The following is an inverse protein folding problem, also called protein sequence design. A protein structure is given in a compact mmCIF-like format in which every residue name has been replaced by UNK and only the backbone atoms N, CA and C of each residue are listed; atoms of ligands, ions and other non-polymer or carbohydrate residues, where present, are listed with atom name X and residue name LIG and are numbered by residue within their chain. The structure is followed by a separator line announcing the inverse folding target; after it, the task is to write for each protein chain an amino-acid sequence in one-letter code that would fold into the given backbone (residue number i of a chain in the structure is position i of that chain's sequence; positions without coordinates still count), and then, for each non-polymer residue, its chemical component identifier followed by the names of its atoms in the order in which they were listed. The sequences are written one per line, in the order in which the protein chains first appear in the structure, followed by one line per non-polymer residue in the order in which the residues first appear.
data_IF_733031713566
#
_entry.id   IF_733031713566
#
_cell.length_a   1.000
_cell.length_b   1.000
_cell.length_c   1.000
_cell.angle_alpha   90.00
_cell.angle_beta   90.00
_cell.angle_gamma   90.00
#
_symmetry.space_group_name_H-M   'P 1'
#
loop_
_entity.id
_entity.type
_entity.pdbx_description
1 polymer ?
#
# COMPACT_ATOMS: atom_id res chain seq x y z
N UNK A 1 59.26 -33.93 -11.86
CA UNK A 1 57.76 -33.66 -11.36
C UNK A 1 56.82 -33.35 -12.11
N UNK A 2 55.98 -33.91 -12.99
CA UNK A 2 54.95 -33.76 -13.88
C UNK A 2 53.70 -32.81 -13.31
N UNK A 3 54.02 -31.61 -14.45
CA UNK A 3 52.70 -30.62 -14.03
C UNK A 3 51.20 -31.62 -14.86
N UNK A 4 50.22 -31.75 -13.77
CA UNK A 4 49.03 -32.34 -14.39
C UNK A 4 48.22 -30.99 -14.86
N UNK A 5 47.82 -31.10 -16.46
CA UNK A 5 46.90 -30.50 -17.46
C UNK A 5 45.53 -30.86 -17.17
N UNK A 6 45.10 -29.99 -16.10
CA UNK A 6 43.76 -30.01 -16.18
C UNK A 6 43.01 -30.39 -17.91
N UNK A 7 41.80 -31.40 -17.51
CA UNK A 7 41.33 -31.87 -18.38
C UNK A 7 40.45 -30.78 -18.82
N UNK A 8 39.73 -30.25 -20.20
CA UNK A 8 38.59 -29.22 -20.39
C UNK A 8 37.42 -30.07 -20.81
N UNK A 9 37.25 -31.17 -20.20
CA UNK A 9 36.02 -32.16 -20.61
C UNK A 9 35.15 -32.12 -19.69
N UNK A 10 35.11 -31.15 -18.71
CA UNK A 10 33.41 -31.41 -18.04
C UNK A 10 32.50 -30.98 -18.45
N UNK A 11 31.95 -32.38 -18.45
CA UNK A 11 30.74 -31.24 -19.22
C UNK A 11 29.79 -30.07 -17.89
N UNK A 12 29.84 -28.83 -18.97
CA UNK A 12 28.64 -27.98 -18.12
C UNK A 12 27.36 -28.40 -17.64
N UNK A 13 27.58 -29.19 -16.47
CA UNK A 13 26.31 -29.30 -15.63
C UNK A 13 25.46 -28.26 -16.64
N UNK A 14 24.06 -28.40 -17.27
CA UNK A 14 23.35 -27.54 -17.44
C UNK A 14 22.64 -27.45 -16.06
N UNK A 15 22.80 -26.44 -15.10
CA UNK A 15 22.34 -25.88 -13.74
C UNK A 15 20.47 -26.02 -13.97
N UNK A 16 20.31 -27.15 -13.42
CA UNK A 16 18.39 -26.83 -13.80
C UNK A 16 18.18 -26.13 -13.06
N UNK A 17 17.39 -25.26 -13.52
CA UNK A 17 17.08 -24.24 -12.55
C UNK A 17 15.57 -24.85 -11.54
N UNK A 18 15.57 -24.96 -10.25
CA UNK A 18 14.77 -25.34 -9.25
C UNK A 18 13.07 -25.08 -9.75
N UNK A 19 12.49 -26.28 -9.49
CA UNK A 19 10.85 -25.63 -10.57
C UNK A 19 10.14 -24.67 -9.56
N UNK A 20 10.86 -24.24 -8.81
CA UNK A 20 10.44 -23.46 -7.72
C UNK A 20 10.72 -21.51 -8.46
N UNK A 21 11.59 -21.76 -9.31
CA UNK A 21 12.59 -20.64 -9.76
C UNK A 21 11.93 -19.92 -10.59
N UNK A 22 11.32 -18.42 -10.19
CA UNK A 22 10.30 -17.56 -10.95
C UNK A 22 11.29 -17.10 -11.51
N UNK A 23 10.84 -16.64 -13.03
CA UNK A 23 11.77 -15.96 -13.90
C UNK A 23 11.08 -14.45 -14.25
N UNK A 24 12.21 -13.56 -14.93
CA UNK A 24 11.50 -12.31 -14.70
C UNK A 24 10.53 -11.98 -15.77
N UNK A 25 10.44 -13.01 -16.63
CA UNK A 25 9.22 -12.86 -17.35
C UNK A 25 7.87 -13.52 -16.92
N UNK A 26 7.97 -14.67 -16.26
CA UNK A 26 6.60 -14.72 -15.18
C UNK A 26 6.39 -13.80 -14.21
N UNK A 27 7.61 -13.29 -13.67
CA UNK A 27 7.35 -12.22 -12.56
C UNK A 27 6.02 -11.23 -13.65
N UNK A 28 6.45 -11.26 -14.45
CA UNK A 28 6.02 -9.89 -15.23
C UNK A 28 4.35 -10.38 -15.26
N UNK A 29 4.65 -11.72 -16.34
CA UNK A 29 3.15 -12.10 -16.41
C UNK A 29 2.08 -12.13 -15.66
N UNK A 30 2.85 -12.14 -14.31
CA UNK A 30 2.04 -12.29 -13.11
C UNK A 30 1.33 -10.71 -12.55
N UNK A 31 2.55 -10.38 -12.51
CA UNK A 31 1.84 -8.76 -12.50
C UNK A 31 0.96 -8.40 -13.20
N UNK A 32 0.89 -8.83 -14.87
CA UNK A 32 -0.19 -7.95 -15.66
C UNK A 32 -1.35 -8.93 -15.42
N UNK A 33 -1.34 -10.10 -15.04
CA UNK A 33 -2.65 -10.62 -14.41
C UNK A 33 -3.43 -10.42 -13.46
N UNK A 34 -2.53 -9.60 -12.51
CA UNK A 34 -2.67 -9.65 -11.11
C UNK A 34 -3.30 -7.77 -11.49
N UNK A 35 -2.59 -6.87 -12.38
CA UNK A 35 -3.04 -5.63 -12.72
C UNK A 35 -4.61 -5.64 -13.39
N UNK A 36 -4.73 -6.54 -14.42
CA UNK A 36 -6.15 -6.97 -15.04
C UNK A 36 -7.00 -7.31 -14.02
N UNK A 37 -7.43 -7.55 -12.74
CA UNK A 37 -7.78 -8.09 -11.86
C UNK A 37 -8.51 -6.96 -11.11
N UNK A 38 -7.95 -5.91 -11.40
CA UNK A 38 -8.70 -4.55 -10.55
C UNK A 38 -9.45 -3.93 -11.67
N UNK A 39 -10.47 -3.88 -11.49
CA UNK A 39 -11.94 -3.67 -12.17
C UNK A 39 -11.78 -2.39 -12.18
N UNK A 40 -11.50 -1.31 -11.44
CA UNK A 40 -11.55 0.10 -11.82
C UNK A 40 -10.43 0.64 -10.64
N UNK A 41 -9.26 1.56 -11.40
CA UNK A 41 -8.58 2.10 -10.82
C UNK A 41 -9.03 3.70 -10.75
N UNK A 42 -8.58 4.51 -9.80
CA UNK A 42 -9.38 5.82 -9.61
C UNK A 42 -8.42 6.62 -9.51
N UNK A 43 -8.08 7.78 -9.44
CA UNK A 43 -6.88 8.83 -9.57
C UNK A 43 -7.17 10.06 -9.39
N UNK A 44 -9.00 10.31 -8.80
CA UNK A 44 -8.93 10.86 -8.45
C UNK A 44 -9.48 11.95 -6.87
N UNK A 45 -9.06 11.20 -6.41
CA UNK A 45 -9.25 11.15 -5.15
C UNK A 45 -7.80 11.78 -4.13
N UNK A 46 -8.29 12.26 -2.80
CA UNK A 46 -6.95 11.99 -1.94
C UNK A 46 -6.99 11.06 -1.23
N UNK A 47 -6.19 10.12 -1.38
CA UNK A 47 -5.53 8.67 -0.28
C UNK A 47 -4.78 8.88 0.39
N UNK A 48 -4.29 8.65 1.34
CA UNK A 48 -3.42 8.77 2.81
C UNK A 48 -2.41 7.32 1.78
N UNK A 49 -1.20 7.55 2.97
CA UNK A 49 -0.41 6.33 1.94
C UNK A 49 -0.13 5.91 0.69
N UNK A 50 -0.32 7.13 -0.34
CA UNK A 50 0.25 6.65 -1.40
C UNK A 50 -1.46 5.68 -2.67
N UNK A 51 -1.79 4.86 -1.74
CA UNK A 51 -2.79 4.24 -2.42
C UNK A 51 -3.79 3.36 -1.37
N UNK A 52 -4.68 2.72 -2.09
CA UNK A 52 -5.59 2.04 -0.99
C UNK A 52 -6.74 1.54 -1.71
N UNK A 53 -7.86 0.72 -1.21
CA UNK A 53 -8.69 -0.06 -1.98
C UNK A 53 -9.93 0.43 -1.26
N UNK A 54 -11.11 -0.34 -1.99
CA UNK A 54 -12.68 -0.46 -2.00
C UNK A 54 -12.94 -1.09 -0.77
N UNK A 55 -13.64 -0.88 0.29
CA UNK A 55 -14.31 -2.33 0.96
C UNK A 55 -14.22 -3.20 0.68
N UNK A 56 -14.86 -2.88 -0.98
CA UNK A 56 -15.24 -4.27 -1.54
C UNK A 56 -14.31 -4.77 -2.36
N UNK A 57 -13.01 -4.28 -2.29
CA UNK A 57 -11.47 -4.87 -3.00
C UNK A 57 -12.24 -4.80 -4.75
N UNK A 58 -13.25 -3.85 -5.26
CA UNK A 58 -12.93 -3.64 -6.89
C UNK A 58 -12.45 -2.50 -7.26
N UNK A 59 -11.99 -1.66 -6.21
CA UNK A 59 -11.52 -0.37 -7.29
C UNK A 59 -10.31 -0.22 -6.39
N UNK A 60 -8.91 0.00 -7.13
CA UNK A 60 -7.93 0.68 -6.52
C UNK A 60 -7.64 1.79 -6.73
N UNK A 61 -7.76 2.46 -5.50
CA UNK A 61 -7.78 4.42 -5.55
C UNK A 61 -6.11 4.35 -5.58
N UNK A 62 -5.12 4.98 -5.86
CA UNK A 62 -4.24 5.77 -6.04
C UNK A 62 -4.40 7.15 -6.13
N UNK A 63 -3.92 8.30 -5.19
CA UNK A 63 -3.53 9.58 -4.71
C UNK A 63 -3.67 10.15 -5.94
N UNK A 64 -4.41 11.51 -6.07
CA UNK A 64 -4.20 11.89 -6.92
C UNK A 64 -3.31 13.00 -7.32
N UNK A 65 -2.57 13.18 -6.65
CA UNK A 65 -0.50 14.26 -7.01
C UNK A 65 -0.14 12.68 -6.63
N UNK A 66 -0.26 11.48 -6.84
CA UNK A 66 0.80 10.64 -7.08
C UNK A 66 0.78 10.64 -8.88
N UNK A 67 2.57 10.76 -9.08
CA UNK A 67 2.60 10.16 -10.35
C UNK A 67 2.48 9.04 -10.96
N UNK A 68 2.06 9.09 -11.96
CA UNK A 68 1.64 7.66 -12.93
C UNK A 68 2.85 7.20 -13.79
N UNK A 69 3.95 7.96 -13.29
CA UNK A 69 5.64 7.14 -13.79
C UNK A 69 6.70 8.05 -12.88
N UNK A 70 7.87 7.63 -12.92
CA UNK A 70 8.74 8.16 -12.99
C UNK A 70 9.98 7.74 -13.52
N UNK A 71 10.85 9.03 -13.78
CA UNK A 71 12.03 8.82 -14.98
C UNK A 71 13.64 7.82 -14.36
N UNK A 72 13.68 6.78 -14.86
CA UNK A 72 14.58 5.57 -14.69
C UNK A 72 16.00 5.49 -16.07
N UNK A 73 16.62 5.29 -15.67
CA UNK A 73 17.32 4.80 -16.35
C UNK A 73 17.26 4.88 -17.97
N UNK A 74 17.27 6.23 -18.64
CA UNK A 74 16.03 6.74 -19.31
C UNK A 74 14.78 6.15 -20.39
N UNK A 75 14.13 5.26 -19.16
CA UNK A 75 12.87 4.69 -19.25
C UNK A 75 11.91 5.44 -18.23
N UNK A 76 10.67 5.54 -18.59
CA UNK A 76 9.55 5.59 -17.62
C UNK A 76 9.08 4.47 -17.17
N UNK A 77 8.95 4.32 -15.93
CA UNK A 77 8.51 3.32 -15.46
C UNK A 77 7.00 3.61 -14.70
N UNK A 78 6.04 3.15 -15.10
CA UNK A 78 5.04 3.15 -14.68
C UNK A 78 4.86 2.65 -13.59
N UNK A 79 4.30 3.33 -12.36
CA UNK A 79 4.29 3.56 -10.91
C UNK A 79 2.88 2.58 -10.20
N UNK A 80 1.77 3.20 -11.17
CA UNK A 80 0.69 2.32 -11.04
C UNK A 80 0.41 0.67 -11.24
N UNK A 81 0.71 0.07 -12.08
CA UNK A 81 1.02 -1.38 -11.96
C UNK A 81 1.80 -1.50 -10.55
N UNK A 82 2.73 -1.09 -9.63
CA UNK A 82 3.61 -1.88 -8.97
C UNK A 82 2.45 -1.27 -7.73
N UNK A 83 2.09 -0.35 -7.78
CA UNK A 83 1.03 0.45 -6.52
C UNK A 83 -0.80 -1.01 -6.74
N UNK A 84 -1.17 -0.88 -7.95
CA UNK A 84 -1.78 -2.21 -7.86
C UNK A 84 -1.54 -3.48 -7.24
N UNK A 85 -0.27 -3.81 -7.87
CA UNK A 85 -0.03 -5.15 -7.23
C UNK A 85 -0.04 -5.31 -5.74
N UNK A 86 0.85 -4.43 -5.09
CA UNK A 86 0.75 -3.82 -3.58
C UNK A 86 -1.14 -4.12 -2.78
N UNK A 87 -1.69 -3.12 -3.91
CA UNK A 87 -2.91 -3.31 -2.87
C UNK A 87 -3.48 -4.43 -3.17
N UNK A 88 -3.32 -5.08 -3.71
CA UNK A 88 -3.68 -6.44 -4.58
C UNK A 88 -4.03 -7.52 -3.50
N UNK A 89 -2.39 -7.47 -3.72
CA UNK A 89 -2.14 -8.58 -2.47
C UNK A 89 -2.50 -8.27 -1.15
N UNK A 90 -2.09 -7.06 -0.91
CA UNK A 90 -2.70 -7.00 0.76
C UNK A 90 -3.84 -6.99 1.04
N UNK A 91 -4.81 -6.62 0.45
CA UNK A 91 -6.54 -6.80 0.38
C UNK A 91 -7.09 -7.95 0.44
N UNK A 92 -5.98 -8.85 -0.41
CA UNK A 92 -6.65 -10.31 -0.66
C UNK A 92 -5.76 -11.34 0.78
N UNK A 93 -4.43 -11.03 1.54
CA UNK A 93 -4.34 -11.20 2.58
C UNK A 93 -4.83 -10.94 3.71
N UNK A 94 -5.31 -9.98 3.74
CA UNK A 94 -6.41 -9.04 4.62
C UNK A 94 -7.96 -9.77 4.53
N UNK A 95 -8.53 -9.86 3.26
CA UNK A 95 -10.09 -10.53 3.27
C UNK A 95 -9.92 -11.96 3.16
N UNK A 96 -9.19 -12.86 2.58
CA UNK A 96 -8.64 -14.51 2.88
C UNK A 96 -8.34 -14.93 4.00
N UNK A 97 -7.17 -14.55 4.59
CA UNK A 97 -6.23 -14.99 5.45
C UNK A 97 -6.64 -14.27 6.24
N UNK A 98 -7.70 -13.40 7.14
CA UNK A 98 -7.94 -12.64 7.89
C UNK A 98 -5.98 -11.96 8.80
N UNK A 99 -5.22 -11.81 7.43
CA UNK A 99 -3.95 -10.73 8.63
C UNK A 99 -4.16 -9.85 8.79
N UNK A 100 -3.88 -9.67 9.91
CA UNK A 100 -3.33 -7.76 10.14
C UNK A 100 -2.63 -7.18 9.05
N UNK A 101 -2.99 -5.83 8.65
CA UNK A 101 -2.47 -5.48 8.07
C UNK A 101 -1.06 -4.99 7.99
N UNK A 102 -0.38 -4.98 9.08
CA UNK A 102 1.42 -4.81 9.25
C UNK A 102 1.58 -5.85 8.20
N UNK A 103 1.40 -7.40 8.61
CA UNK A 103 2.11 -8.69 8.34
C UNK A 103 1.73 -8.61 6.85
N UNK A 104 0.22 -8.07 5.92
CA UNK A 104 -0.14 -8.23 4.55
C UNK A 104 0.75 -7.23 3.82
N UNK A 105 0.90 -5.67 4.38
CA UNK A 105 1.64 -4.74 3.69
C UNK A 105 2.80 -4.89 4.18
N UNK A 106 3.78 -5.87 4.84
CA UNK A 106 4.96 -6.05 4.52
C UNK A 106 5.08 -7.57 3.45
N UNK A 107 4.39 -8.22 3.39
CA UNK A 107 4.19 -9.49 2.35
C UNK A 107 3.82 -8.35 0.82
N UNK A 108 2.72 -7.68 0.77
CA UNK A 108 2.89 -6.86 -0.22
C UNK A 108 3.72 -6.01 -0.56
N UNK A 109 4.68 -5.18 0.21
CA UNK A 109 5.95 -4.63 -0.01
C UNK A 109 6.59 -5.27 -0.73
N UNK A 110 7.15 -6.66 -0.71
CA UNK A 110 8.10 -7.64 -0.45
C UNK A 110 7.41 -8.51 -2.34
N UNK A 111 6.20 -8.18 -2.67
CA UNK A 111 5.94 -8.73 -3.71
C UNK A 111 6.07 -7.38 -4.86
N UNK A 112 5.60 -6.42 -4.63
CA UNK A 112 5.82 -4.76 -5.13
C UNK A 112 7.56 -5.09 -5.41
N UNK A 113 8.60 -4.95 -4.33
CA UNK A 113 9.95 -4.99 -4.47
C UNK A 113 10.39 -6.20 -5.70
N UNK A 114 9.74 -6.88 -5.33
CA UNK A 114 10.09 -8.38 -6.85
C UNK A 114 9.95 -7.84 -8.07
N UNK A 115 8.94 -7.24 -8.08
CA UNK A 115 8.33 -6.64 -9.40
C UNK A 115 9.03 -5.90 -9.97
N UNK A 116 9.49 -4.87 -9.13
CA UNK A 116 10.22 -3.69 -9.33
C UNK A 116 11.46 -4.26 -9.98
N UNK A 117 11.98 -4.72 -8.97
CA UNK A 117 13.31 -5.36 -9.62
C UNK A 117 13.41 -6.63 -10.94
N UNK A 118 12.44 -7.43 -11.20
CA UNK A 118 12.17 -7.75 -12.48
C UNK A 118 11.93 -7.33 -13.73
N UNK A 119 11.82 -6.09 -13.25
CA UNK A 119 11.84 -4.90 -14.36
C UNK A 119 13.00 -4.02 -14.95
N UNK A 120 14.26 -4.75 -13.78
CA UNK A 120 15.59 -4.07 -14.35
C UNK A 120 15.30 -3.10 -12.98
N UNK A 121 14.65 -2.18 -12.48
CA UNK A 121 14.63 -1.23 -11.61
C UNK A 121 15.62 -1.18 -10.04
N UNK A 122 16.56 -0.70 -9.56
CA UNK A 122 16.98 -0.43 -8.38
C UNK A 122 16.04 -0.42 -7.43
N UNK A 123 15.53 -1.49 -6.77
CA UNK A 123 14.61 -0.67 -5.75
C UNK A 123 15.05 0.16 -4.32
N UNK A 124 16.19 0.54 -4.13
CA UNK A 124 16.32 1.67 -3.51
C UNK A 124 15.95 3.24 -3.80
N UNK A 125 15.65 2.94 -5.64
CA UNK A 125 15.73 4.46 -6.30
C UNK A 125 14.12 4.61 -6.38
N UNK A 126 13.76 3.42 -6.68
CA UNK A 126 11.84 3.30 -7.21
C UNK A 126 11.89 3.75 -5.39
N UNK A 127 11.77 2.93 -4.07
CA UNK A 127 11.19 3.48 -2.82
C UNK A 127 11.91 4.91 -2.45
N UNK A 128 13.13 5.57 -2.92
CA UNK A 128 13.41 6.62 -2.71
C UNK A 128 12.24 7.77 -3.33
N UNK A 129 11.81 7.42 -4.36
CA UNK A 129 10.69 7.87 -5.30
C UNK A 129 9.51 8.06 -4.85
N UNK A 130 9.22 6.98 -3.97
CA UNK A 130 7.74 6.60 -3.52
C UNK A 130 7.84 7.59 -1.90
N UNK A 131 9.00 7.28 -1.23
CA UNK A 131 8.82 7.72 0.14
C UNK A 131 8.78 9.78 -0.26
N UNK A 132 9.48 10.25 -0.98
CA UNK A 132 9.20 11.43 -1.66
C UNK A 132 7.62 12.11 -1.66
N UNK A 133 6.79 11.20 -2.29
CA UNK A 133 5.36 11.24 -2.47
C UNK A 133 4.49 11.16 -1.26
N UNK A 134 4.97 9.92 -0.40
CA UNK A 134 4.66 9.45 0.68
C UNK A 134 4.59 10.82 2.03
N UNK A 135 5.63 11.52 1.82
CA UNK A 135 5.78 12.69 2.90
C UNK A 135 5.03 13.68 2.01
N UNK A 136 4.75 14.04 0.96
CA UNK A 136 3.99 15.06 0.29
C UNK A 136 2.69 15.23 0.62
N UNK A 137 1.86 13.85 0.22
CA UNK A 137 0.91 13.50 0.26
C UNK A 137 0.18 13.60 2.05
N UNK A 138 1.30 13.17 2.79
CA UNK A 138 0.52 12.78 3.79
C UNK A 138 0.45 14.32 4.68
N UNK A 139 1.21 15.55 4.47
CA UNK A 139 1.02 16.97 4.52
C UNK A 139 -0.36 17.17 3.82
N UNK A 140 -0.88 16.79 3.23
CA UNK A 140 -1.88 17.27 2.52
C UNK A 140 -2.93 17.29 2.94
N UNK A 141 -4.23 18.37 2.85
CA UNK A 141 -5.02 18.51 3.55
C UNK A 141 -6.40 17.33 2.68
N UNK A 142 -6.52 16.45 3.57
CA UNK A 142 -7.77 15.50 2.76
C UNK A 142 -8.93 16.47 2.20
N UNK A 143 -9.56 16.84 1.08
CA UNK A 143 -10.73 17.51 0.77
C UNK A 143 -11.77 16.48 -0.34
N UNK A 144 -11.15 15.12 -0.20
CA UNK A 144 -12.04 14.43 -1.41
C UNK A 144 -11.55 12.66 -0.74
N UNK A 145 -11.93 12.70 -0.25
CA UNK A 145 -11.49 11.30 0.51
C UNK A 145 -12.90 9.98 -0.30
N UNK A 146 -12.80 8.83 -0.95
CA UNK A 146 -14.10 8.01 -1.38
C UNK A 146 -14.50 7.44 -0.13
N UNK A 147 -15.82 7.46 -0.16
CA UNK A 147 -16.74 7.54 0.62
C UNK A 147 -16.46 5.70 1.18
N UNK A 148 -15.99 4.98 0.49
CA UNK A 148 -15.78 3.21 -0.10
C UNK A 148 -14.55 2.90 0.43
N UNK A 149 -13.71 3.96 0.74
CA UNK A 149 -11.82 3.20 0.92
C UNK A 149 -12.30 2.65 2.01
N UNK A 150 -11.41 1.66 2.33
CA UNK A 150 -11.90 1.09 3.51
C UNK A 150 -10.49 1.35 4.49
N UNK A 151 -10.87 1.60 5.64
CA UNK A 151 -10.35 2.24 6.71
C UNK A 151 -9.27 1.42 7.49
N UNK A 152 -9.51 0.08 6.92
CA UNK A 152 -9.12 -0.85 8.13
C UNK A 152 -7.40 -0.64 8.60
N UNK A 153 -6.75 -0.25 7.30
CA UNK A 153 -5.42 -0.03 7.56
C UNK A 153 -5.04 0.82 8.58
N UNK A 154 -5.86 1.96 7.70
CA UNK A 154 -5.04 3.48 9.10
C UNK A 154 -5.34 2.97 10.49
N UNK A 155 -6.45 2.12 10.84
CA UNK A 155 -7.14 1.87 11.96
C UNK A 155 -5.81 0.62 13.08
N UNK A 156 -5.64 -0.05 12.10
CA UNK A 156 -4.22 -0.78 12.54
C UNK A 156 -3.30 -0.74 12.80
N UNK A 157 -2.81 0.48 11.96
CA UNK A 157 -1.91 1.85 12.21
C UNK A 157 -2.06 2.67 13.49
N UNK A 158 -2.88 2.24 13.97
CA UNK A 158 -3.54 3.23 14.97
C UNK A 158 -3.50 4.87 14.83
N UNK A 159 -3.47 5.44 13.43
CA UNK A 159 -3.84 6.37 12.62
C UNK A 159 -5.17 7.34 13.17
N UNK A 160 -5.30 7.27 14.10
CA UNK A 160 -6.36 7.61 14.41
C UNK A 160 -7.15 9.27 14.15
N UNK A 161 -6.35 9.95 14.14
CA UNK A 161 -6.22 11.29 13.58
C UNK A 161 -6.36 11.46 11.91
N UNK A 162 -5.34 10.89 11.03
CA UNK A 162 -5.64 10.36 10.01
C UNK A 162 -7.23 10.03 10.08
N UNK A 163 -7.33 9.09 10.58
CA UNK A 163 -8.86 8.72 10.45
C UNK A 163 -10.35 9.58 10.51
N UNK A 164 -9.92 10.32 11.83
CA UNK A 164 -10.83 11.20 12.28
C UNK A 164 -11.03 12.28 10.70
N UNK A 165 -10.24 12.81 10.48
CA UNK A 165 -9.63 13.71 9.07
C UNK A 165 -10.31 13.32 7.88
N UNK A 166 -10.29 12.17 7.71
CA UNK A 166 -10.90 11.05 6.53
C UNK A 166 -12.21 10.61 6.53
N UNK A 167 -12.69 10.53 7.51
CA UNK A 167 -14.12 10.12 7.95
C UNK A 167 -14.74 12.13 7.93
N UNK A 168 -14.22 12.95 8.40
CA UNK A 168 -14.45 14.34 7.93
C UNK A 168 -14.40 15.02 6.81
N UNK A 169 -13.55 14.72 5.82
CA UNK A 169 -13.61 14.79 4.24
C UNK A 169 -14.81 13.56 3.51
N UNK A 170 -15.23 12.66 4.07
CA UNK A 170 -16.29 11.91 3.36
C UNK A 170 -17.19 13.01 3.57
N UNK A 171 -17.91 12.42 5.00
CA UNK A 171 -19.32 13.27 5.29
C UNK A 171 -18.81 14.61 4.41
N UNK A 172 -18.02 15.62 4.31
CA UNK A 172 -18.30 16.83 3.23
C UNK A 172 -18.75 16.53 1.66
N UNK A 173 -17.96 15.62 1.07
CA UNK A 173 -18.28 15.24 0.41
C UNK A 173 -19.88 14.46 -0.21
N UNK A 174 -20.27 14.33 0.95
CA UNK A 174 -21.72 13.82 0.32
C UNK A 174 -23.25 14.78 0.72
N UNK A 175 -22.01 16.08 0.55
CA UNK A 175 -23.20 17.19 0.18
C UNK A 175 -24.21 17.79 1.61
N UNK A 176 -24.83 18.51 1.77
CA UNK A 176 -25.39 19.13 2.63
C UNK A 176 -26.87 18.26 3.10
N UNK A 177 -27.11 16.97 2.76
CA UNK A 177 -28.56 16.19 2.94
C UNK A 177 -27.77 15.67 4.33
N UNK A 178 -26.48 16.03 4.59
CA UNK A 178 -25.38 14.43 5.63
C UNK A 178 -25.94 14.30 6.74
N UNK A 179 -24.41 14.38 6.99
CA UNK A 179 -24.12 13.86 8.13
C UNK A 179 -23.56 15.10 9.00
N UNK A 180 -24.25 15.47 10.17
CA UNK A 180 -24.03 16.00 11.42
C UNK A 180 -22.80 15.70 11.84
N UNK A 181 -22.06 16.50 12.27
CA UNK A 181 -20.64 16.35 13.49
C UNK A 181 -21.20 15.12 14.30
N UNK A 182 -22.20 15.13 14.89
CA UNK A 182 -22.72 14.60 15.99
C UNK A 182 -22.39 12.67 14.84
N UNK A 183 -23.18 12.68 14.11
CA UNK A 183 -23.48 11.49 13.33
C UNK A 183 -21.92 11.21 12.88
N UNK A 184 -21.06 11.63 12.95
CA UNK A 184 -19.37 11.52 12.40
C UNK A 184 -18.62 10.70 13.63
N UNK A 185 -19.07 12.01 14.71
CA UNK A 185 -18.55 11.21 16.45
C UNK A 185 -19.16 10.13 16.37
N UNK A 186 -20.47 10.14 16.44
CA UNK A 186 -21.15 8.40 16.76
C UNK A 186 -20.64 7.35 15.45
N UNK A 187 -20.23 7.76 14.22
CA UNK A 187 -19.92 6.77 13.77
C UNK A 187 -18.58 6.06 14.16
N UNK A 188 -17.50 7.22 14.61
CA UNK A 188 -16.00 6.78 15.03
C UNK A 188 -16.13 6.31 16.28
N UNK A 189 -17.52 6.68 17.20
CA UNK A 189 -17.55 6.09 18.50
C UNK A 189 -17.61 4.70 18.51
N UNK A 190 -18.67 4.19 17.28
CA UNK A 190 -19.14 2.60 17.19
C UNK A 190 -17.62 2.12 16.97
N UNK A 191 -16.73 2.61 15.53
CA UNK A 191 -15.80 1.81 15.13
C UNK A 191 -14.64 1.50 15.89
N UNK A 192 -14.48 2.80 16.71
CA UNK A 192 -13.32 3.29 17.62
C UNK A 192 -13.39 3.15 19.29
N UNK A 193 -13.84 2.04 19.83
CA UNK A 193 -14.44 2.56 21.31
C UNK A 193 -13.52 2.51 22.57
N UNK A 194 -12.34 2.62 21.79
CA UNK A 194 -11.06 3.01 22.88
C UNK A 194 -10.60 3.89 22.60
N UNK A 195 -11.02 5.16 21.27
CA UNK A 195 -10.18 6.69 21.11
C UNK A 195 -10.65 7.29 22.30
N UNK A 196 -11.99 7.22 22.81
CA UNK A 196 -12.09 7.81 23.78
C UNK A 196 -11.34 7.59 25.66
N UNK A 197 -11.11 6.79 25.76
CA UNK A 197 -10.30 5.81 26.68
C UNK A 197 -8.86 6.48 26.75
N UNK A 198 -8.10 6.68 25.57
CA UNK A 198 -7.19 7.06 25.04
C UNK A 198 -6.88 8.58 25.24
N UNK A 199 -7.74 9.43 24.55
CA UNK A 199 -7.91 11.08 25.08
C UNK A 199 -7.99 11.24 26.47
N UNK A 200 -8.98 10.22 27.24
CA UNK A 200 -9.43 10.43 28.60
C UNK A 200 -7.62 10.01 29.29
N UNK A 201 -6.88 9.07 29.30
CA UNK A 201 -5.59 9.05 29.55
C UNK A 201 -4.64 10.03 28.91
N UNK A 202 -4.63 10.25 27.71
CA UNK A 202 -3.70 11.52 27.65
C UNK A 202 -4.17 12.98 28.31
N UNK A 203 -5.15 13.14 28.17
CA UNK A 203 -5.50 14.21 29.50
C UNK A 203 -5.20 13.95 31.01
N UNK A 204 -5.61 12.98 31.47
CA UNK A 204 -4.87 12.58 32.67
C UNK A 204 -3.22 12.82 32.93
N UNK A 205 -3.08 12.18 32.00
CA UNK A 205 -1.08 12.21 32.01
C UNK A 205 -0.65 13.72 31.82
N UNK A 206 -1.03 14.69 30.85
CA UNK A 206 -1.10 16.09 31.09
C UNK A 206 -1.32 16.80 32.10
N UNK A 207 -2.27 16.17 32.94
CA UNK A 207 -2.99 16.95 33.99
C UNK A 207 -1.98 16.46 35.51
N UNK A 208 -0.90 15.67 35.56
CA UNK A 208 -0.38 15.11 36.66
C UNK A 208 -1.27 14.24 37.11
N UNK A 209 -2.75 13.85 36.84
CA UNK A 209 -3.79 12.78 37.88
C UNK A 209 -3.11 11.34 37.48
N UNK A 210 -2.47 11.10 37.22
CA UNK A 210 -1.99 9.82 37.15
C UNK A 210 -0.26 9.70 37.30
N UNK A 211 0.23 8.57 38.17
CA UNK A 211 2.12 8.74 38.49
C UNK A 211 2.31 7.25 37.26
#
# INVERSE_FOLDING_TARGET
MPLHFCHPNTPHRKLRMPEWFVSSLMMDRALDAIVRRAKTLDRKHDIPYLAGYSKDGKTIYIDRHMPSSFRYDGRDINTDRYLILHEEVEKTLIDQLNLHYLHAHQIATRAEQAAVRAAGVRWRDYDRFMQKYVKRIGDERLTKVPADLDLKPYRDEHDYDLVQRMLASIARGQGPAGVKAKDVDRAVGRYMPHVRDFKAKAKRKRQGLVR
#
